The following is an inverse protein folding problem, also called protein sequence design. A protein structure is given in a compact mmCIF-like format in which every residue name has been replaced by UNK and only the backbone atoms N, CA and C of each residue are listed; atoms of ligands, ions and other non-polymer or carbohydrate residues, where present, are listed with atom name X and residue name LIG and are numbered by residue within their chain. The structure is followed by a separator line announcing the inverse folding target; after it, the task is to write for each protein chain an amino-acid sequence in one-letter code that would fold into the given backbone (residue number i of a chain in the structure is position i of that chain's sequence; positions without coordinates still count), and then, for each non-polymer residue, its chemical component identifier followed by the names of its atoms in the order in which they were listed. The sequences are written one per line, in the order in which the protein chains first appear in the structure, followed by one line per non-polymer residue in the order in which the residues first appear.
data_IF_856194496063
#
_entry.id   IF_856194496063
#
_cell.length_a   1.000
_cell.length_b   1.000
_cell.length_c   1.000
_cell.angle_alpha   90.00
_cell.angle_beta   90.00
_cell.angle_gamma   90.00
#
_symmetry.space_group_name_H-M   'P 1'
#
loop_
_entity.id
_entity.type
_entity.pdbx_description
1 polymer ?
#
# COMPACT_ATOMS: atom_id res chain seq x y z
N UNK A 1 -42.08 16.02 9.46
CA UNK A 1 -40.61 15.81 8.95
C UNK A 1 -39.90 16.92 9.04
N UNK A 2 -39.21 17.46 9.27
CA UNK A 2 -38.16 18.77 9.76
C UNK A 2 -37.95 19.05 8.12
N UNK A 3 -38.62 20.02 7.40
CA UNK A 3 -37.68 20.32 6.02
C UNK A 3 -36.91 21.08 6.17
N UNK A 4 -35.58 20.65 6.15
CA UNK A 4 -34.28 21.64 5.90
C UNK A 4 -34.55 22.72 4.99
N UNK A 5 -34.62 24.15 5.39
CA UNK A 5 -34.55 25.24 4.72
C UNK A 5 -33.05 25.60 4.44
N UNK A 6 -33.71 26.24 2.75
CA UNK A 6 -32.50 26.33 2.09
C UNK A 6 -31.13 26.83 1.92
N UNK A 7 -30.82 27.20 2.96
CA UNK A 7 -29.54 27.96 3.81
C UNK A 7 -28.65 26.45 4.36
N UNK A 8 -29.54 25.53 4.52
CA UNK A 8 -28.98 24.31 5.40
C UNK A 8 -28.59 23.46 4.17
N UNK A 9 -29.21 23.02 3.40
CA UNK A 9 -28.48 22.60 2.63
C UNK A 9 -27.62 23.28 1.64
N UNK A 10 -27.40 24.04 1.05
CA UNK A 10 -25.94 24.79 0.42
C UNK A 10 -25.00 24.67 1.38
N UNK A 11 -25.46 24.59 2.83
CA UNK A 11 -24.06 24.55 3.70
C UNK A 11 -23.83 23.57 3.79
N UNK A 12 -24.32 22.33 4.00
CA UNK A 12 -23.92 20.72 3.54
C UNK A 12 -23.16 20.39 2.57
N UNK A 13 -24.08 20.79 1.15
CA UNK A 13 -22.96 20.73 0.15
C UNK A 13 -21.56 21.83 -0.45
N UNK A 14 -21.35 22.94 0.27
CA UNK A 14 -20.05 23.33 0.63
C UNK A 14 -19.31 22.45 1.54
N UNK A 15 -19.26 22.24 2.81
CA UNK A 15 -18.97 21.34 3.87
C UNK A 15 -18.56 20.05 3.11
N UNK A 16 -19.57 19.51 1.90
CA UNK A 16 -19.07 18.11 1.24
C UNK A 16 -17.78 18.41 0.28
N UNK A 17 -17.82 19.45 -0.26
CA UNK A 17 -16.80 19.50 -1.37
C UNK A 17 -15.85 20.54 -0.73
N UNK A 18 -15.49 21.04 0.37
CA UNK A 18 -14.63 21.18 1.28
C UNK A 18 -13.93 20.32 1.58
N UNK A 19 -14.70 18.77 1.88
CA UNK A 19 -14.18 17.69 2.72
C UNK A 19 -13.55 16.70 1.61
N UNK A 20 -14.13 16.99 0.25
CA UNK A 20 -13.90 16.01 -0.60
C UNK A 20 -12.44 16.56 -1.09
N UNK A 21 -12.53 17.92 -1.30
CA UNK A 21 -11.17 18.41 -1.98
C UNK A 21 -10.03 18.71 -0.86
N UNK A 22 -10.17 18.06 0.43
CA UNK A 22 -9.61 18.43 1.88
C UNK A 22 -8.97 16.43 1.84
N UNK A 23 -9.62 15.72 1.46
CA UNK A 23 -9.12 14.36 1.47
C UNK A 23 -8.17 14.32 0.06
N UNK A 24 -8.68 14.75 -0.83
CA UNK A 24 -8.08 14.63 -2.47
C UNK A 24 -6.63 15.08 -2.46
N UNK A 25 -6.44 16.07 -1.89
CA UNK A 25 -4.87 17.19 -1.13
C UNK A 25 -4.08 16.29 -0.46
N UNK A 26 -4.74 15.27 0.68
CA UNK A 26 -3.95 14.40 1.97
C UNK A 26 -3.85 13.56 0.92
N UNK A 27 -4.30 13.07 -0.14
CA UNK A 27 -3.65 11.72 -0.97
C UNK A 27 -2.76 11.98 -1.81
N UNK A 28 -2.95 13.19 -2.04
CA UNK A 28 -1.55 13.50 -3.27
C UNK A 28 -0.74 13.72 -2.21
N UNK A 29 -0.47 14.48 -1.25
CA UNK A 29 0.40 14.87 -0.35
C UNK A 29 1.19 13.52 0.32
N UNK A 30 0.28 12.36 1.01
CA UNK A 30 0.66 11.28 1.14
C UNK A 30 1.70 10.25 0.32
N UNK A 31 1.02 10.75 -1.37
CA UNK A 31 1.83 9.79 -2.64
C UNK A 31 3.74 10.48 -2.66
N UNK A 32 3.35 11.95 -2.78
CA UNK A 32 4.60 12.58 -2.31
C UNK A 32 5.51 12.24 -1.29
N UNK A 33 5.15 12.29 -0.37
CA UNK A 33 5.79 11.58 0.85
C UNK A 33 5.95 10.89 1.67
N UNK A 34 5.52 9.57 0.60
CA UNK A 34 5.88 7.90 0.41
C UNK A 34 7.13 7.87 -0.29
N UNK A 35 7.95 9.01 -0.93
CA UNK A 35 9.60 8.79 -1.03
C UNK A 35 9.44 7.65 -2.64
N UNK A 36 8.31 7.59 -3.15
CA UNK A 36 8.55 6.97 -4.58
C UNK A 36 9.20 7.43 -5.62
N UNK A 37 9.39 9.07 -5.43
CA UNK A 37 10.59 9.58 -6.30
C UNK A 37 12.11 9.21 -5.77
N UNK A 38 12.34 8.72 -4.91
CA UNK A 38 14.06 8.28 -4.46
C UNK A 38 13.74 6.54 -4.54
N UNK A 39 14.55 5.89 -5.70
CA UNK A 39 14.23 4.89 -6.16
C UNK A 39 15.23 4.10 -5.33
N UNK A 40 15.75 4.52 -4.11
CA UNK A 40 16.62 3.81 -3.11
C UNK A 40 17.81 3.72 -3.13
N UNK A 41 18.57 3.13 -2.36
CA UNK A 41 20.26 2.49 -2.74
C UNK A 41 20.66 1.85 -2.19
N UNK A 42 21.20 0.85 -2.94
CA UNK A 42 22.44 -0.59 -2.03
C UNK A 42 23.40 -0.25 -1.57
N UNK A 43 23.45 -0.54 -0.42
CA UNK A 43 24.61 -0.14 0.67
C UNK A 43 24.76 -1.64 1.27
N UNK A 44 26.40 -1.68 1.51
CA UNK A 44 26.79 -2.82 1.96
C UNK A 44 26.80 -2.86 3.20
N UNK A 45 26.26 -4.10 4.01
CA UNK A 45 25.93 -4.31 5.42
C UNK A 45 26.34 -5.49 5.59
N UNK A 46 27.13 -6.19 6.82
CA UNK A 46 27.35 -7.14 7.27
C UNK A 46 27.66 -8.51 6.33
N UNK A 47 28.03 -8.14 5.12
CA UNK A 47 28.40 -9.15 3.86
C UNK A 47 27.97 -9.15 3.17
N UNK A 48 26.25 -8.50 3.07
CA UNK A 48 25.20 -8.56 1.77
C UNK A 48 25.32 -7.08 1.30
N UNK A 49 24.36 -7.09 0.44
CA UNK A 49 23.76 -5.51 -0.04
C UNK A 49 22.35 -5.82 0.34
N UNK A 50 22.35 -4.29 1.11
CA UNK A 50 20.87 -4.29 1.47
C UNK A 50 20.46 -2.79 0.89
N UNK A 51 19.35 -2.72 0.25
CA UNK A 51 18.19 -1.90 -0.29
C UNK A 51 17.87 -1.16 1.21
N UNK A 52 18.50 0.18 0.82
CA UNK A 52 17.60 1.41 2.03
C UNK A 52 17.04 2.13 0.92
N UNK A 53 15.76 2.79 1.68
CA UNK A 53 14.91 3.35 1.29
C UNK A 53 14.11 2.93 -0.46
N UNK A 54 13.24 3.90 -1.35
CA UNK A 54 13.31 3.29 -2.33
C UNK A 54 11.60 3.06 -1.96
N UNK A 55 11.11 3.03 -3.23
CA UNK A 55 9.78 2.31 -3.39
C UNK A 55 9.73 0.96 -4.26
N UNK A 56 9.84 0.06 -3.80
CA UNK A 56 10.06 -1.26 -5.05
C UNK A 56 8.98 -1.64 -5.02
N UNK A 57 8.77 -1.55 -6.66
CA UNK A 57 7.13 -2.59 -7.17
C UNK A 57 7.48 -4.04 -6.86
N UNK A 58 6.76 -4.67 -6.39
CA UNK A 58 6.36 -6.67 -6.49
C UNK A 58 7.23 -6.98 -7.19
N UNK A 59 7.11 -6.36 -8.90
CA UNK A 59 7.77 -7.14 -9.76
C UNK A 59 9.32 -6.42 -9.80
N UNK A 60 9.75 -5.55 -9.50
CA UNK A 60 10.87 -4.83 -9.38
C UNK A 60 11.98 -6.16 -8.46
N UNK A 61 11.31 -7.19 -7.77
CA UNK A 61 11.64 -8.18 -6.19
C UNK A 61 12.19 -9.09 -7.06
N UNK A 62 13.87 -9.31 -7.30
CA UNK A 62 13.74 -10.62 -7.82
C UNK A 62 13.31 -11.95 -6.93
N UNK A 63 12.41 -12.31 -8.11
CA UNK A 63 11.60 -13.70 -6.96
C UNK A 63 12.74 -14.89 -6.36
N UNK A 64 13.04 -14.57 -5.39
CA UNK A 64 13.91 -15.75 -5.25
C UNK A 64 13.08 -17.38 -5.38
N UNK A 65 13.83 -18.48 -5.84
CA UNK A 65 13.24 -19.24 -6.57
C UNK A 65 13.02 -20.26 -4.45
N UNK A 66 11.77 -20.05 -4.36
CA UNK A 66 11.29 -20.30 -2.81
C UNK A 66 12.19 -22.25 -3.31
N UNK A 67 13.15 -22.44 -2.31
CA UNK A 67 13.70 -24.04 -1.92
C UNK A 67 12.05 -24.60 -1.99
N UNK A 68 12.58 -25.60 -3.03
CA UNK A 68 11.62 -26.45 -3.32
C UNK A 68 11.49 -27.29 -1.97
N UNK A 69 10.00 -26.82 -1.24
CA UNK A 69 9.90 -27.80 -0.13
C UNK A 69 10.05 -29.07 0.02
N UNK A 70 10.82 -29.76 0.23
CA UNK A 70 10.96 -31.15 0.34
C UNK A 70 9.46 -32.25 0.17
N UNK A 71 9.25 -32.40 -0.87
CA UNK A 71 7.88 -32.90 -0.91
C UNK A 71 7.88 -34.32 -0.01
N UNK A 72 7.28 -34.20 1.04
CA UNK A 72 7.06 -34.91 2.03
C UNK A 72 6.80 -36.20 1.43
N UNK A 73 7.18 -37.76 1.92
CA UNK A 73 6.83 -38.62 1.08
C UNK A 73 4.97 -39.03 1.37
N UNK A 74 4.50 -39.59 0.47
CA UNK A 74 3.48 -39.63 0.54
C UNK A 74 2.78 -40.66 1.68
N UNK A 75 1.81 -39.84 2.68
CA UNK A 75 1.99 -40.60 3.74
C UNK A 75 0.41 -41.58 3.29
N UNK A 76 0.60 -42.88 3.22
CA UNK A 76 -0.06 -43.39 3.02
C UNK A 76 -1.36 -44.00 4.63
N UNK A 77 -1.92 -42.89 4.58
CA UNK A 77 -3.40 -43.09 5.09
C UNK A 77 -4.42 -44.24 4.82
N UNK A 78 -4.27 -45.57 5.44
CA UNK A 78 -4.92 -46.36 4.91
C UNK A 78 -6.87 -46.36 5.50
N UNK A 79 -7.45 -46.15 4.31
CA UNK A 79 -8.90 -45.94 4.42
C UNK A 79 -9.64 -46.78 5.63
N UNK A 80 -10.43 -46.12 6.39
CA UNK A 80 -11.20 -47.09 7.64
C UNK A 80 -12.90 -46.40 7.02
#
# INVERSE_FOLDING_TARGET
MPQPTPSTSTAALVAGIATASALSAAAVVAVLNAGCDDPGSYRWRGGAVELVGGCLQPEDLPVVPQPAEPTAPPVDIPAQ
#
